data_IF_446551314814
#
_entry.id   IF_446551314814
#
_cell.length_a   1.000
_cell.length_b   1.000
_cell.length_c   1.000
_cell.angle_alpha   90.00
_cell.angle_beta   90.00
_cell.angle_gamma   90.00
#
_symmetry.space_group_name_H-M   'P 1'
#
loop_
_entity.id
_entity.type
_entity.pdbx_description
1 polymer ?
#
# COMPACT_ATOMS: atom_id res chain seq x y z
N UNK A 1 -8.71 12.99 5.53
CA UNK A 1 -8.96 11.61 4.40
C UNK A 1 -7.49 11.70 4.52
N UNK A 2 -7.60 10.45 4.54
CA UNK A 2 -6.28 9.31 4.77
C UNK A 2 -6.17 8.51 2.77
N UNK A 3 -5.24 8.42 2.06
CA UNK A 3 -4.96 7.96 0.76
C UNK A 3 -4.07 6.53 1.28
N UNK A 4 -4.58 5.27 1.28
CA UNK A 4 -4.16 4.22 1.88
C UNK A 4 -2.76 3.73 0.84
N UNK A 5 -2.95 4.19 -0.60
CA UNK A 5 -2.07 3.69 -1.45
C UNK A 5 -1.66 4.90 -2.21
N UNK A 6 -0.51 5.20 -2.10
CA UNK A 6 -0.12 6.24 -3.29
C UNK A 6 1.57 6.15 -3.66
N UNK A 7 2.27 5.90 -4.36
CA UNK A 7 3.64 6.37 -4.78
C UNK A 7 4.00 7.68 -4.75
N UNK A 8 4.66 8.03 -3.96
CA UNK A 8 5.84 9.15 -4.39
C UNK A 8 7.02 8.98 -4.99
N UNK A 9 7.52 8.16 -4.76
CA UNK A 9 8.47 7.64 -5.63
C UNK A 9 8.67 6.53 -5.74
N UNK A 10 8.90 5.52 -7.52
CA UNK A 10 8.57 4.10 -7.52
C UNK A 10 9.62 3.70 -8.70
N UNK A 11 10.15 2.48 -8.99
CA UNK A 11 10.59 2.53 -9.55
C UNK A 11 10.74 0.95 -10.17
N UNK A 12 10.31 0.44 -11.51
CA UNK A 12 10.03 -1.03 -11.61
C UNK A 12 10.87 -1.79 -12.26
N UNK A 13 11.72 -0.98 -12.27
CA UNK A 13 13.34 -1.91 -13.15
C UNK A 13 13.93 -2.46 -12.02
N UNK A 14 14.02 -3.82 -11.87
CA UNK A 14 15.31 -4.77 -11.18
C UNK A 14 16.25 -4.10 -10.47
N UNK A 15 16.69 -4.61 -9.96
CA UNK A 15 17.93 -3.85 -8.66
C UNK A 15 18.98 -4.25 -8.98
N UNK A 16 19.36 -4.57 -10.14
CA UNK A 16 20.61 -5.02 -11.17
C UNK A 16 20.75 -3.87 -12.01
N UNK A 17 19.23 -3.28 -12.53
CA UNK A 17 19.59 -2.43 -14.06
C UNK A 17 20.07 -1.17 -13.47
N UNK A 18 20.92 -0.39 -14.39
CA UNK A 18 21.58 1.05 -14.32
C UNK A 18 20.91 2.09 -13.73
N UNK A 19 21.24 2.01 -13.03
CA UNK A 19 20.21 3.70 -12.52
C UNK A 19 18.82 3.25 -11.66
N UNK A 20 19.12 1.88 -10.95
CA UNK A 20 18.00 1.65 -9.99
C UNK A 20 17.91 2.77 -8.89
N UNK A 21 16.55 3.36 -8.53
CA UNK A 21 16.57 3.94 -7.47
C UNK A 21 17.44 5.02 -7.57
N UNK A 22 17.80 5.26 -8.45
CA UNK A 22 18.78 6.70 -8.40
C UNK A 22 18.12 8.21 -8.49
N UNK A 23 17.61 9.20 -8.06
CA UNK A 23 17.38 10.35 -8.13
C UNK A 23 17.80 11.27 -7.38
N UNK A 24 17.98 12.59 -7.83
CA UNK A 24 18.03 13.64 -6.63
C UNK A 24 16.43 14.30 -5.96
N UNK A 25 16.48 13.86 -4.97
CA UNK A 25 15.57 14.64 -3.84
C UNK A 25 15.09 15.88 -3.95
N UNK A 26 15.45 16.82 -4.62
CA UNK A 26 15.08 18.15 -4.67
C UNK A 26 14.57 17.86 -6.40
N UNK A 27 14.16 16.85 -7.05
CA UNK A 27 13.91 16.70 -8.33
C UNK A 27 12.60 15.90 -8.13
N UNK A 28 12.42 15.17 -7.01
CA UNK A 28 11.32 15.04 -6.85
C UNK A 28 10.46 15.55 -6.21
N UNK A 29 11.03 16.17 -4.92
CA UNK A 29 10.25 17.12 -4.39
C UNK A 29 9.69 18.56 -5.57
N UNK A 30 10.26 18.76 -6.31
CA UNK A 30 10.32 19.80 -7.66
C UNK A 30 8.70 19.49 -8.15
N UNK A 31 8.63 18.10 -8.63
CA UNK A 31 7.66 17.02 -9.22
C UNK A 31 6.55 16.50 -8.69
N UNK A 32 6.44 16.10 -7.31
CA UNK A 32 5.62 15.82 -6.36
C UNK A 32 4.86 16.79 -5.62
N UNK A 33 5.44 17.60 -4.54
CA UNK A 33 5.30 18.52 -4.28
C UNK A 33 3.97 19.79 -4.41
N UNK A 34 3.53 19.86 -5.72
CA UNK A 34 2.34 20.53 -6.44
C UNK A 34 1.45 19.00 -6.85
N UNK A 35 1.59 17.88 -6.90
CA UNK A 35 0.50 16.94 -6.81
C UNK A 35 -0.02 16.44 -4.86
N UNK A 36 1.04 16.80 -3.78
CA UNK A 36 0.36 16.84 -2.64
C UNK A 36 0.11 18.00 -2.11
N UNK A 37 0.11 19.09 -2.80
CA UNK A 37 -0.91 20.15 -2.81
C UNK A 37 -1.74 20.57 -3.31
N UNK A 38 -2.20 19.86 -4.60
CA UNK A 38 -3.51 19.04 -4.92
C UNK A 38 -4.63 18.16 -3.90
N UNK A 39 -3.67 17.40 -4.04
CA UNK A 39 -4.56 16.24 -2.72
C UNK A 39 -4.54 17.08 -1.75
N UNK A 40 -3.79 17.82 -0.75
CA UNK A 40 -4.40 18.65 0.42
C UNK A 40 -6.00 19.65 0.30
N UNK A 41 -5.72 20.24 -0.67
CA UNK A 41 -6.78 21.14 -1.66
C UNK A 41 -7.98 20.34 -1.40
N UNK A 42 -8.07 19.18 -1.56
CA UNK A 42 -9.36 18.07 -1.64
C UNK A 42 -9.49 17.48 -0.52
N UNK A 43 -8.85 18.01 0.88
CA UNK A 43 -8.82 17.76 2.03
C UNK A 43 -8.02 16.41 2.56
N UNK A 44 -7.39 16.05 1.22
CA UNK A 44 -6.43 14.60 2.02
C UNK A 44 -5.55 15.47 3.21
N UNK A 45 -5.31 14.37 4.09
CA UNK A 45 -4.47 14.65 5.07
C UNK A 45 -3.22 14.03 5.62
N UNK A 46 -3.40 12.82 5.04
CA UNK A 46 -1.91 11.44 4.55
C UNK A 46 -2.04 10.69 3.77
N UNK A 47 -1.04 10.16 2.84
CA UNK A 47 -0.87 9.73 2.51
C UNK A 47 0.42 8.30 3.07
N UNK A 48 -0.37 6.85 2.95
CA UNK A 48 0.35 5.52 2.72
C UNK A 48 0.89 5.59 1.79
N UNK A 49 2.49 5.44 1.85
CA UNK A 49 3.40 5.24 0.48
C UNK A 49 3.75 3.93 0.22
N UNK A 50 3.58 2.96 -0.62
CA UNK A 50 3.38 1.47 -0.93
C UNK A 50 4.66 0.81 -1.19
N UNK A 51 5.80 1.69 -1.54
CA UNK A 51 6.90 1.42 -1.94
C UNK A 51 7.92 0.84 -1.47
N UNK A 52 8.26 -0.53 -1.34
CA UNK A 52 9.23 -1.55 -0.54
C UNK A 52 10.78 -1.67 -0.98
N UNK A 53 11.53 -2.17 -0.27
CA UNK A 53 12.92 -2.94 -1.06
C UNK A 53 12.05 -3.58 -2.56
N UNK A 54 12.86 -3.36 -3.58
CA UNK A 54 12.96 -4.24 -4.65
C UNK A 54 12.06 -3.18 -6.00
N UNK A 55 11.51 -2.35 -5.70
CA UNK A 55 10.33 -1.26 -6.00
C UNK A 55 10.75 0.12 -6.54
N UNK A 56 12.75 0.04 -5.73
CA UNK A 56 12.98 2.11 -5.40
C UNK A 56 12.64 2.36 -4.09
N UNK A 57 12.34 1.71 -2.87
CA UNK A 57 12.11 2.52 -1.72
C UNK A 57 13.51 3.07 -1.20
N UNK A 58 13.18 4.87 -0.86
CA UNK A 58 13.72 5.87 -1.22
C UNK A 58 13.58 6.52 0.31
N UNK A 59 13.63 6.28 1.28
CA UNK A 59 13.06 6.68 2.90
C UNK A 59 13.42 8.16 2.91
N UNK A 60 14.50 8.62 2.54
CA UNK A 60 15.09 9.95 2.30
C UNK A 60 14.30 11.05 1.30
N UNK A 61 14.21 10.44 0.09
CA UNK A 61 13.14 10.90 -0.90
C UNK A 61 11.98 11.67 0.12
N UNK A 62 11.35 10.31 0.61
CA UNK A 62 9.63 10.55 1.32
C UNK A 62 10.32 12.07 2.10
N UNK A 63 11.28 11.62 3.38
CA UNK A 63 11.67 12.49 4.12
C UNK A 63 11.83 14.41 3.53
N UNK A 64 12.43 14.12 2.56
CA UNK A 64 12.24 15.29 1.55
C UNK A 64 11.35 15.81 1.40
N UNK A 65 10.20 15.34 0.88
CA UNK A 65 9.16 15.98 0.17
C UNK A 65 8.09 16.23 1.36
N UNK A 66 8.22 15.27 2.19
CA UNK A 66 7.34 15.58 3.69
C UNK A 66 7.55 17.01 3.98
N UNK A 67 9.05 16.90 4.01
CA UNK A 67 9.91 18.36 4.92
C UNK A 67 9.33 19.61 3.59
N UNK A 68 9.21 19.42 2.55
CA UNK A 68 9.64 20.65 2.03
C UNK A 68 7.65 21.13 1.65
N UNK A 69 6.58 19.65 1.62
CA UNK A 69 5.36 20.38 1.83
C UNK A 69 4.82 20.29 3.30
N UNK A 70 5.21 19.79 4.05
CA UNK A 70 4.95 19.92 5.74
C UNK A 70 3.51 18.87 5.78
N UNK A 71 3.85 17.60 4.90
CA UNK A 71 2.31 16.58 4.62
C UNK A 71 3.20 15.16 4.81
N UNK A 72 2.47 14.49 5.62
CA UNK A 72 2.45 13.20 6.49
C UNK A 72 3.01 12.09 5.11
N UNK A 73 3.84 11.32 5.41
CA UNK A 73 3.65 10.56 4.96
C UNK A 73 4.03 8.90 5.21
N UNK A 74 3.44 7.91 5.01
CA UNK A 74 3.54 6.90 5.95
C UNK A 74 4.67 6.01 5.13
N UNK A 75 5.60 5.90 5.49
CA UNK A 75 7.00 4.93 4.53
C UNK A 75 7.04 3.37 4.91
N UNK A 76 7.16 2.36 4.22
CA UNK A 76 7.14 1.21 4.52
C UNK A 76 8.53 0.52 4.88
N UNK A 77 8.35 -0.43 5.97
CA UNK A 77 9.80 -1.72 5.77
C UNK A 77 9.24 -3.05 4.73
N UNK A 78 9.88 -4.14 4.39
CA UNK A 78 9.46 -4.82 3.77
C UNK A 78 10.02 -5.01 2.38
N UNK A 79 9.70 -6.18 1.59
CA UNK A 79 10.30 -6.39 0.53
C UNK A 79 8.90 -6.64 -0.77
N UNK A 80 9.05 -6.44 -2.12
CA UNK A 80 8.07 -6.68 -3.34
C UNK A 80 8.50 -8.01 -3.97
N UNK A 81 7.83 -8.67 -4.46
CA UNK A 81 7.86 -9.87 -5.38
C UNK A 81 8.94 -10.28 -6.14
N UNK A 82 8.82 -11.37 -6.61
CA UNK A 82 9.80 -11.94 -7.53
C UNK A 82 9.43 -11.14 -8.86
N UNK A 83 9.94 -10.39 -9.81
CA UNK A 83 11.72 -10.96 -9.98
C UNK A 83 12.73 -10.08 -8.99
N UNK A 84 11.76 -9.40 -8.41
CA UNK A 84 12.12 -7.72 -7.52
C UNK A 84 13.58 -8.20 -6.72
N UNK A 85 13.13 -9.39 -5.96
CA UNK A 85 13.57 -9.67 -5.03
C UNK A 85 15.09 -9.53 -4.55
N UNK A 86 15.81 -8.40 -4.41
CA UNK A 86 17.32 -8.32 -3.90
C UNK A 86 18.11 -9.79 -3.51
N UNK A 87 19.37 -10.00 -4.20
CA UNK A 87 19.61 -11.37 -3.56
C UNK A 87 19.90 -11.79 -2.03
N UNK A 88 20.34 -10.56 -1.15
CA UNK A 88 20.06 -10.75 0.18
C UNK A 88 19.25 -11.19 0.88
N UNK A 89 17.92 -10.55 0.42
CA UNK A 89 16.71 -11.06 0.57
C UNK A 89 16.33 -12.81 0.41
N UNK A 90 16.74 -13.10 -0.53
CA UNK A 90 17.33 -14.95 -0.73
C UNK A 90 18.02 -15.52 -0.02
N UNK A 91 19.17 -15.10 -0.06
CA UNK A 91 19.74 -15.80 0.87
C UNK A 91 19.50 -15.48 2.68
N UNK A 92 19.26 -14.20 2.89
CA UNK A 92 19.10 -14.06 4.48
C UNK A 92 18.20 -15.11 5.15
N UNK A 93 18.16 -16.04 6.52
CA UNK A 93 17.36 -16.32 7.08
C UNK A 93 16.10 -15.80 7.52
N UNK A 94 15.20 -16.40 7.63
CA UNK A 94 13.86 -16.28 8.17
C UNK A 94 13.92 -14.76 9.20
N UNK A 95 14.53 -15.41 10.16
CA UNK A 95 14.56 -14.47 11.56
C UNK A 95 15.74 -13.03 11.06
N UNK A 96 16.51 -13.32 10.31
CA UNK A 96 17.09 -12.15 10.09
C UNK A 96 16.08 -10.62 9.63
N UNK A 97 14.98 -11.28 8.29
CA UNK A 97 14.17 -10.69 7.56
C UNK A 97 13.45 -10.23 8.66
N UNK A 98 12.79 -10.66 9.64
CA UNK A 98 11.91 -10.60 10.45
C UNK A 98 13.08 -9.33 11.54
N UNK A 99 13.89 -9.46 12.17
CA UNK A 99 14.62 -8.83 12.90
C UNK A 99 15.18 -7.20 12.55
N UNK A 100 15.30 -7.42 10.96
CA UNK A 100 15.48 -6.53 10.06
C UNK A 100 14.33 -5.59 9.76
N UNK A 101 12.52 -6.20 9.37
CA UNK A 101 11.57 -5.28 9.97
C UNK A 101 11.25 -4.34 11.29
N UNK A 102 11.94 -5.72 11.89
CA UNK A 102 11.01 -5.12 13.62
C UNK A 102 12.35 -3.62 13.23
N UNK A 103 13.45 -3.76 13.41
CA UNK A 103 14.73 -2.89 13.51
C UNK A 103 14.06 -1.32 12.48
N UNK A 104 13.32 -1.06 11.80
CA UNK A 104 13.32 -0.64 10.97
C UNK A 104 11.58 0.10 11.33
N UNK A 105 10.89 -0.48 12.01
CA UNK A 105 9.58 -0.66 12.65
C UNK A 105 9.95 0.36 13.92
N UNK A 106 10.86 0.29 14.70
CA UNK A 106 10.92 0.51 16.01
C UNK A 106 12.16 1.42 16.58
N UNK A 107 13.16 1.75 15.09
CA UNK A 107 14.05 2.00 14.95
C UNK A 107 13.97 3.40 13.46
N UNK A 108 14.72 3.38 12.54
CA UNK A 108 14.81 3.59 11.44
C UNK A 108 15.36 3.18 10.36
N UNK A 109 14.63 3.31 9.49
CA UNK A 109 14.96 3.00 7.26
C UNK A 109 16.96 3.24 7.51
N UNK A 110 17.46 2.14 7.70
CA UNK A 110 18.51 2.62 7.05
C UNK A 110 19.10 4.01 7.84
N UNK A 111 20.08 4.87 7.85
CA UNK A 111 20.16 5.90 8.55
C UNK A 111 19.83 7.19 8.36
N UNK A 112 18.33 7.15 7.74
CA UNK A 112 17.69 8.32 7.11
C UNK A 112 16.67 9.19 8.14
N UNK A 113 16.74 8.85 9.44
CA UNK A 113 16.21 9.11 10.65
C UNK A 113 14.59 8.87 10.42
N UNK A 114 13.90 7.64 9.28
CA UNK A 114 12.53 7.51 9.13
C UNK A 114 12.31 6.68 9.62
N UNK A 115 11.41 6.46 10.30
CA UNK A 115 10.87 5.29 10.65
C UNK A 115 9.93 4.49 10.10
N UNK A 116 9.95 3.29 9.85
CA UNK A 116 9.08 2.71 8.93
C UNK A 116 7.15 2.36 9.73
N UNK A 117 6.00 2.99 9.37
CA UNK A 117 4.74 2.75 9.64
C UNK A 117 4.37 1.61 9.55
N UNK A 118 4.60 0.72 8.99
CA UNK A 118 3.80 -0.29 8.25
C UNK A 118 4.86 -1.17 7.35
N UNK A 119 4.45 -2.40 6.97
CA UNK A 119 4.80 -3.66 6.18
C UNK A 119 4.88 -3.88 5.08
N UNK A 120 5.36 -3.80 3.86
CA UNK A 120 4.88 -4.20 2.68
C UNK A 120 5.62 -5.18 1.76
N UNK A 121 4.51 -6.38 1.41
CA UNK A 121 5.07 -7.31 0.38
C UNK A 121 4.37 -7.59 -0.73
N UNK A 122 4.91 -8.01 -1.27
CA UNK A 122 3.96 -9.03 -2.69
C UNK A 122 4.16 -10.24 -2.81
N UNK A 123 3.09 -10.76 -3.88
CA UNK A 123 3.14 -11.99 -3.96
C UNK A 123 3.10 -12.36 -5.19
N UNK A 124 2.96 -13.62 -6.05
CA UNK A 124 3.36 -13.81 -7.56
C UNK A 124 2.18 -14.34 -8.05
N UNK A 125 1.49 -13.77 -9.13
CA UNK A 125 0.36 -14.38 -9.25
C UNK A 125 -0.47 -15.49 -9.05
N UNK A 126 0.58 -16.52 -9.43
CA UNK A 126 0.53 -18.28 -9.71
C UNK A 126 0.53 -18.55 -8.25
N UNK A 127 0.91 -17.88 -7.26
CA UNK A 127 1.42 -18.41 -5.80
C UNK A 127 2.23 -17.60 -5.47
N UNK A 128 2.30 -18.22 -3.97
CA UNK A 128 4.09 -17.79 -3.45
C UNK A 128 5.37 -18.54 -3.70
N UNK A 129 6.24 -17.78 -4.36
CA UNK A 129 7.32 -17.99 -4.27
C UNK A 129 8.08 -18.86 -3.12
N UNK A 130 8.98 -19.86 -2.97
CA UNK A 130 9.46 -20.06 -1.38
C UNK A 130 10.03 -18.65 -0.39
N UNK A 131 10.70 -17.38 -1.63
CA UNK A 131 11.69 -16.99 -1.20
C UNK A 131 10.36 -15.62 -0.50
N UNK A 132 9.11 -15.59 -1.30
CA UNK A 132 8.05 -14.46 -1.11
C UNK A 132 7.53 -15.23 0.32
N UNK A 133 7.23 -16.54 0.33
CA UNK A 133 6.58 -17.55 1.38
C UNK A 133 7.60 -16.85 2.91
N UNK A 134 9.10 -16.48 2.94
CA UNK A 134 9.63 -16.47 3.97
C UNK A 134 9.38 -15.15 4.11
N UNK A 135 9.48 -14.55 2.91
CA UNK A 135 9.40 -12.91 3.61
C UNK A 135 8.32 -12.43 4.61
N UNK A 136 6.88 -13.73 3.38
CA UNK A 136 5.84 -12.93 4.37
C UNK A 136 5.91 -13.83 6.12
N UNK A 137 6.36 -14.83 5.88
CA UNK A 137 6.45 -15.53 7.67
C UNK A 137 7.20 -14.56 8.26
N UNK A 138 8.57 -13.83 8.39
CA UNK A 138 9.09 -12.72 8.65
C UNK A 138 8.37 -11.49 8.95
N UNK A 139 7.52 -11.15 8.05
CA UNK A 139 6.62 -9.81 8.15
C UNK A 139 5.51 -10.39 8.79
N UNK A 140 4.98 -11.46 9.28
CA UNK A 140 3.85 -11.82 9.82
C UNK A 140 4.51 -11.93 11.64
N UNK A 141 5.45 -12.49 11.64
CA UNK A 141 6.18 -12.68 12.87
C UNK A 141 6.73 -11.02 13.63
N UNK A 142 7.16 -10.20 12.32
CA UNK A 142 7.30 -8.95 13.13
C UNK A 142 6.26 -8.08 13.07
N UNK A 143 5.21 -8.80 12.91
CA UNK A 143 3.87 -7.62 12.98
C UNK A 143 2.90 -8.19 14.33
N UNK A 144 3.23 -9.53 14.68
CA UNK A 144 2.83 -10.08 16.06
C UNK A 144 3.86 -9.16 16.70
N UNK A 145 4.75 -8.80 16.65
CA UNK A 145 5.59 -8.24 18.22
C UNK A 145 5.44 -6.42 17.99
N UNK A 146 4.90 -6.14 16.64
CA UNK A 146 5.23 -4.56 16.41
C UNK A 146 3.74 -4.31 16.20
N UNK A 147 2.73 -5.13 16.10
CA UNK A 147 1.10 -4.46 16.19
C UNK A 147 1.22 -4.04 14.29
N UNK A 148 2.42 -3.99 13.43
CA UNK A 148 2.48 -3.43 12.42
C UNK A 148 1.45 -3.88 11.14
N UNK A 149 0.59 -3.09 10.53
CA UNK A 149 0.04 -3.87 9.49
C UNK A 149 1.23 -4.13 7.99
N UNK A 150 0.27 -5.55 7.73
CA UNK A 150 0.89 -5.97 6.36
C UNK A 150 0.54 -5.85 4.96
N UNK A 151 0.51 -5.33 4.67
CA UNK A 151 0.14 -4.83 2.86
C UNK A 151 0.78 -5.92 1.67
N UNK A 152 0.04 -6.62 1.03
CA UNK A 152 0.46 -7.55 0.10
C UNK A 152 -0.29 -6.88 -1.01
N UNK A 153 0.84 -6.62 -2.26
CA UNK A 153 0.37 -6.82 -3.49
C UNK A 153 -0.12 -8.06 -4.04
N UNK A 154 -1.35 -8.61 -4.27
CA UNK A 154 -2.12 -9.59 -5.03
C UNK A 154 -3.01 -9.72 -5.84
N UNK A 155 -2.67 -10.19 -6.96
CA UNK A 155 -3.81 -10.03 -7.79
C UNK A 155 -4.97 -11.31 -7.83
N UNK A 156 -4.51 -12.27 -7.25
CA UNK A 156 -5.40 -13.33 -7.18
C UNK A 156 -5.94 -13.91 -5.31
N UNK A 157 -7.46 -13.89 -5.61
CA UNK A 157 -7.89 -13.83 -4.46
C UNK A 157 -7.54 -15.44 -3.53
N UNK A 158 -7.16 -16.42 -4.37
CA UNK A 158 -6.93 -17.91 -3.52
C UNK A 158 -5.25 -17.74 -2.88
N UNK A 159 -4.70 -17.02 -3.59
CA UNK A 159 -3.35 -16.59 -3.51
C UNK A 159 -3.16 -15.17 -2.21
N UNK A 160 -4.20 -14.34 -2.24
CA UNK A 160 -4.39 -14.04 -0.25
C UNK A 160 -4.97 -14.45 0.50
N UNK A 161 -5.78 -15.42 -0.11
CA UNK A 161 -6.44 -16.51 1.15
C UNK A 161 -5.08 -17.09 1.66
N UNK A 162 -4.22 -17.54 0.85
CA UNK A 162 -2.89 -18.38 1.29
C UNK A 162 -2.34 -17.90 2.04
N UNK A 163 -1.95 -16.15 2.16
CA UNK A 163 -1.34 -15.56 2.53
C UNK A 163 -1.96 -15.29 4.14
N UNK A 164 -3.25 -15.06 3.93
CA UNK A 164 -3.73 -15.16 5.62
C UNK A 164 -3.95 -15.92 5.82
N UNK A 165 -3.56 -17.31 6.15
CA UNK A 165 -3.42 -18.50 6.51
C UNK A 165 -1.67 -18.43 6.91
N UNK A 166 -0.99 -18.04 6.43
CA UNK A 166 0.14 -18.39 6.59
C UNK A 166 0.18 -16.75 8.33
N UNK A 167 -0.35 -16.37 7.85
CA UNK A 167 -0.46 -14.99 8.53
C UNK A 167 -0.91 -15.51 10.11
N UNK A 168 -1.91 -15.71 10.19
CA UNK A 168 -2.54 -16.39 11.08
C UNK A 168 -2.14 -17.89 11.46
N UNK A 169 -1.49 -18.68 10.69
CA UNK A 169 -0.25 -19.71 11.40
C UNK A 169 0.85 -19.38 12.27
N UNK A 170 1.34 -17.95 11.60
CA UNK A 170 2.49 -17.54 12.51
C UNK A 170 2.24 -16.58 14.01
N UNK A 171 0.96 -16.57 13.54
CA UNK A 171 -0.03 -15.79 15.14
C UNK A 171 0.21 -14.48 15.15
N UNK A 172 0.18 -13.72 13.77
CA UNK A 172 -0.55 -12.48 13.71
C UNK A 172 -1.72 -12.26 13.71
N UNK A 173 -2.76 -11.61 14.30
CA UNK A 173 -4.16 -10.93 13.93
C UNK A 173 -4.11 -11.09 12.21
N UNK A 174 -5.61 -11.61 11.64
CA UNK A 174 -5.58 -11.19 10.69
C UNK A 174 -6.03 -9.71 10.10
N UNK A 175 -6.75 -9.04 10.74
CA UNK A 175 -6.68 -7.54 10.99
C UNK A 175 -5.29 -6.85 10.73
N UNK A 176 -4.31 -7.76 10.97
CA UNK A 176 -3.17 -6.86 10.24
C UNK A 176 -2.73 -7.31 8.55
N UNK A 177 -3.33 -8.11 7.86
CA UNK A 177 -3.58 -8.11 6.64
C UNK A 177 -4.22 -7.23 6.07
N UNK A 178 -3.74 -6.57 4.54
CA UNK A 178 -4.01 -5.74 3.80
C UNK A 178 -4.28 -6.57 2.50
N UNK A 179 -5.06 -6.98 1.76
CA UNK A 179 -5.14 -7.27 0.30
C UNK A 179 -5.33 -6.32 -0.41
N UNK A 180 -3.90 -5.87 -0.96
CA UNK A 180 -3.76 -4.52 -2.25
C UNK A 180 -4.29 -5.39 -3.30
N UNK A 181 -4.84 -4.56 -4.11
CA UNK A 181 -5.04 -5.09 -5.50
C UNK A 181 -6.21 -6.09 -5.37
N UNK A 182 -7.09 -5.62 -4.40
CA UNK A 182 -8.30 -6.86 -4.24
C UNK A 182 -9.65 -6.76 -5.84
N UNK A 183 -9.62 -5.37 -6.20
CA UNK A 183 -9.94 -4.83 -7.06
C UNK A 183 -9.96 -5.67 -8.53
N UNK A 184 -8.45 -6.62 -8.57
CA UNK A 184 -8.36 -7.63 -9.87
C UNK A 184 -8.76 -8.87 -9.32
N UNK A 185 -9.36 -9.23 -8.44
CA UNK A 185 -10.11 -10.46 -8.49
C UNK A 185 -11.71 -10.42 -8.70
N UNK A 186 -12.10 -11.22 -10.12
CA UNK A 186 -13.70 -10.76 -10.24
C UNK A 186 -14.57 -11.99 -9.43
N UNK A 187 -14.15 -12.79 -8.46
CA UNK A 187 -14.91 -13.38 -7.64
C UNK A 187 -15.43 -12.78 -6.36
N UNK A 188 -15.72 -11.77 -5.93
CA UNK A 188 -16.30 -10.87 -4.87
C UNK A 188 -16.61 -12.08 -3.94
N UNK A 189 -16.87 -13.09 -3.69
CA UNK A 189 -17.29 -14.06 -2.84
C UNK A 189 -16.01 -14.17 -1.96
N UNK A 190 -14.51 -14.01 -2.49
CA UNK A 190 -13.83 -14.09 -1.73
C UNK A 190 -13.03 -13.11 -0.93
N UNK A 191 -13.73 -11.63 -1.59
CA UNK A 191 -13.29 -10.50 -1.25
C UNK A 191 -13.79 -10.21 0.01
N UNK A 192 -15.30 -11.07 0.31
CA UNK A 192 -16.47 -11.20 1.62
C UNK A 192 -15.89 -11.92 2.73
N UNK A 193 -15.07 -13.08 1.68
CA UNK A 193 -14.78 -14.20 2.77
C UNK A 193 -13.14 -13.88 3.61
N UNK A 194 -12.51 -13.17 2.81
CA UNK A 194 -11.31 -12.83 3.63
C UNK A 194 -11.71 -11.25 4.79
N UNK A 195 -12.51 -10.42 4.04
CA UNK A 195 -12.93 -9.34 4.98
C UNK A 195 -13.76 -9.91 6.16
N UNK A 196 -14.88 -11.22 6.54
CA UNK A 196 -14.97 -11.67 7.65
C UNK A 196 -14.01 -12.85 8.26
N UNK A 197 -12.84 -12.72 7.69
CA UNK A 197 -11.74 -13.16 8.65
C UNK A 197 -10.85 -11.87 9.10
N UNK A 198 -11.39 -10.91 9.18
CA UNK A 198 -10.69 -10.30 9.72
C UNK A 198 -9.84 -9.06 8.41
N UNK A 199 -9.51 -9.19 7.70
CA UNK A 199 -8.57 -8.80 6.35
C UNK A 199 -9.41 -7.42 5.68
N UNK A 200 -8.49 -6.54 5.77
CA UNK A 200 -8.62 -5.36 4.32
C UNK A 200 -8.55 -6.00 3.53
N UNK A 201 -9.99 -5.16 2.51
CA UNK A 201 -9.89 -5.65 1.24
C UNK A 201 -9.51 -3.90 0.54
N UNK A 202 -8.53 -3.66 -0.19
CA UNK A 202 -8.18 -2.63 -0.69
C UNK A 202 -8.61 -2.66 -2.09
N UNK A 203 -9.47 -1.36 -2.59
CA UNK A 203 -9.70 -1.41 -4.04
C UNK A 203 -8.97 0.11 -4.64
N UNK A 204 -7.60 -0.11 -5.04
CA UNK A 204 -6.58 1.10 -5.37
C UNK A 204 -6.65 1.42 -6.39
N UNK A 205 -7.37 0.87 -7.60
CA UNK A 205 -7.66 1.21 -8.85
C UNK A 205 -8.55 2.12 -9.34
N UNK A 206 -9.25 3.08 -7.99
CA UNK A 206 -10.03 4.30 -8.28
C UNK A 206 -9.02 5.53 -9.06
N UNK A 207 -9.45 5.71 -10.84
CA UNK A 207 -8.81 6.41 -10.93
C UNK A 207 -9.49 6.98 -12.53
N UNK A 208 -9.49 5.91 -13.33
CA UNK A 208 -10.40 6.00 -14.51
C UNK A 208 -11.72 6.31 -14.34
N UNK A 209 -12.24 7.12 -14.84
CA UNK A 209 -13.71 7.04 -15.44
C UNK A 209 -14.17 6.15 -15.73
N UNK A 210 -13.48 5.99 -16.37
CA UNK A 210 -14.13 4.33 -17.39
C UNK A 210 -14.24 3.27 -16.53
N UNK A 211 -13.73 2.82 -15.41
CA UNK A 211 -14.29 1.96 -14.53
C UNK A 211 -14.78 2.87 -13.00
N UNK A 212 -15.08 3.80 -12.88
CA UNK A 212 -16.14 4.15 -12.00
C UNK A 212 -17.17 3.31 -11.61
N UNK A 213 -17.88 2.65 -12.25
CA UNK A 213 -19.26 1.71 -12.26
C UNK A 213 -18.77 0.53 -11.59
N UNK A 214 -17.39 0.19 -12.11
CA UNK A 214 -17.33 -1.02 -11.71
C UNK A 214 -16.76 -1.48 -10.06
N UNK A 215 -16.12 0.02 -9.90
CA UNK A 215 -15.83 0.52 -8.50
C UNK A 215 -16.67 0.35 -7.32
N UNK A 216 -17.43 1.69 -8.17
CA UNK A 216 -18.89 1.58 -7.47
C UNK A 216 -19.37 -0.11 -7.20
N UNK A 217 -20.00 -0.66 -8.38
CA UNK A 217 -20.26 -1.70 -7.78
C UNK A 217 -19.64 -2.78 -6.80
N UNK A 218 -18.32 -2.97 -6.75
CA UNK A 218 -17.55 -3.42 -5.52
C UNK A 218 -17.60 -2.84 -4.32
N UNK A 219 -17.62 -1.19 -3.99
CA UNK A 219 -17.77 -0.89 -2.72
C UNK A 219 -19.31 -1.06 -2.48
N UNK A 220 -20.24 -1.08 -3.09
CA UNK A 220 -21.87 -1.56 -2.48
C UNK A 220 -22.08 -2.81 -2.52
N UNK A 221 -21.41 -3.58 -3.43
CA UNK A 221 -21.41 -5.44 -2.43
C UNK A 221 -20.66 -5.45 -1.17
N UNK A 222 -19.68 -4.30 -1.19
CA UNK A 222 -19.12 -4.33 0.33
C UNK A 222 -19.88 -4.20 0.99
N UNK A 223 -20.73 -3.07 0.82
CA UNK A 223 -21.79 -2.06 2.01
C UNK A 223 -22.53 -3.36 2.50
N UNK A 224 -23.50 -3.63 1.34
CA UNK A 224 -24.68 -4.68 1.16
C UNK A 224 -24.12 -5.92 2.12
N UNK A 225 -22.97 -6.61 2.36
CA UNK A 225 -22.54 -7.19 2.81
C UNK A 225 -22.81 -7.29 4.22
N UNK A 226 -22.53 -5.89 4.63
CA UNK A 226 -21.93 -5.15 6.16
C UNK A 226 -20.13 -5.39 6.12
N UNK A 227 -19.92 -5.33 5.66
CA UNK A 227 -18.26 -5.40 4.99
C UNK A 227 -17.64 -3.81 5.16
N UNK A 228 -18.30 -2.74 5.35
CA UNK A 228 -17.98 -1.45 5.46
C UNK A 228 -16.73 -0.67 5.96
N UNK A 229 -17.00 -1.45 7.17
CA UNK A 229 -15.45 -1.26 7.90
C UNK A 229 -14.06 -1.99 8.03
N UNK A 230 -13.88 -2.88 6.16
CA UNK A 230 -13.13 -3.86 5.81
C UNK A 230 -12.61 -2.88 4.72
N UNK A 231 -13.30 -2.05 3.95
CA UNK A 231 -12.82 -1.56 2.78
C UNK A 231 -11.93 -0.56 3.14
N UNK A 232 -10.70 -0.38 2.08
CA UNK A 232 -9.88 0.79 1.49
C UNK A 232 -10.10 1.24 0.51
N UNK A 233 -10.25 2.31 0.23
CA UNK A 233 -10.30 2.81 -1.30
C UNK A 233 -9.03 3.78 -1.35
N UNK A 234 -7.97 3.82 -2.70
CA UNK A 234 -7.23 4.34 -3.01
C UNK A 234 -6.90 4.41 -4.56
N UNK A 235 -5.61 4.65 -4.93
CA UNK A 235 -5.79 4.93 -6.81
C UNK A 235 -4.02 4.44 -7.15
N UNK A 236 -3.35 3.73 -6.54
CA UNK A 236 -2.71 3.69 -7.08
C UNK A 236 -1.67 4.18 -7.87
N UNK A 237 -1.33 5.71 -7.84
CA UNK A 237 -0.88 6.39 -8.27
C UNK A 237 0.00 7.49 -7.57
N UNK A 238 0.71 8.97 -8.61
CA UNK A 238 1.70 9.22 -8.45
C UNK A 238 2.65 9.27 -8.92
N UNK A 239 3.83 8.32 -9.14
CA UNK A 239 4.35 7.78 -9.50
C UNK A 239 5.94 9.06 -10.15
N UNK A 240 6.81 10.05 -8.94
CA UNK A 240 8.00 9.56 -9.98
C UNK A 240 8.80 8.55 -9.99
N UNK A 241 8.86 8.38 -11.48
CA UNK A 241 9.97 7.20 -11.97
C UNK A 241 11.43 7.79 -12.70
N UNK A 242 12.15 7.11 -12.13
CA UNK A 242 13.47 7.68 -12.26
C UNK A 242 14.09 7.06 -13.25
N UNK A 243 13.05 5.65 -14.15
CA UNK A 243 14.06 5.46 -15.67
C UNK A 243 12.76 5.95 -16.50
N UNK A 244 12.24 7.45 -16.09
CA UNK A 244 11.71 8.19 -17.18
C UNK A 244 12.45 9.37 -17.29
N UNK A 245 12.71 10.87 -18.24
CA UNK A 245 13.48 11.72 -18.41
C UNK A 245 12.39 12.72 -17.60
N UNK A 246 13.38 13.39 -16.48
CA UNK A 246 12.63 14.10 -15.56
C UNK A 246 11.92 13.52 -14.42
N UNK A 247 11.78 12.42 -14.44
CA UNK A 247 10.42 11.64 -12.97
C UNK A 247 9.51 11.17 -14.17
N UNK A 248 9.31 11.52 -15.23
CA UNK A 248 7.96 11.25 -16.42
C UNK A 248 6.74 12.51 -15.79
N UNK A 249 5.72 11.66 -16.01
CA UNK A 249 4.10 12.46 -15.79
C UNK A 249 3.63 12.13 -14.46
N UNK A 250 3.68 12.75 -13.17
CA UNK A 250 2.49 12.37 -11.92
C UNK A 250 1.32 12.12 -12.29
N UNK A 251 0.78 10.54 -11.60
CA UNK A 251 -0.70 10.79 -12.05
C UNK A 251 -1.48 11.56 -10.45
N UNK A 252 -2.49 12.75 -10.82
CA UNK A 252 -3.11 12.74 -9.98
C UNK A 252 -3.58 11.92 -8.57
N UNK A 253 -3.66 12.55 -7.11
CA UNK A 253 -4.16 11.75 -5.98
C UNK A 253 -5.40 12.61 -5.83
N UNK A 254 -6.04 13.31 -6.60
CA UNK A 254 -7.58 13.47 -6.59
C UNK A 254 -8.77 13.33 -7.04
N UNK A 255 -8.64 12.27 -8.17
CA UNK A 255 -10.26 11.47 -8.43
C UNK A 255 -10.71 10.53 -7.37
N UNK A 256 -10.40 9.94 -6.46
CA UNK A 256 -11.14 9.83 -5.38
C UNK A 256 -12.38 10.58 -4.67
N UNK A 257 -11.19 11.68 -4.27
CA UNK A 257 -12.14 13.25 -3.82
C UNK A 257 -12.92 13.67 -4.81
N UNK A 258 -12.97 14.03 -5.75
CA UNK A 258 -13.18 15.08 -6.75
C UNK A 258 -14.60 14.24 -7.78
N UNK A 259 -14.35 13.12 -7.71
CA UNK A 259 -15.48 12.57 -8.83
C UNK A 259 -15.94 11.00 -8.20
N UNK A 260 -15.22 10.12 -7.50
CA UNK A 260 -16.07 8.85 -6.94
C UNK A 260 -16.43 9.24 -5.66
N UNK A 261 -16.09 9.70 -4.98
CA UNK A 261 -16.77 9.49 -3.55
C UNK A 261 -18.25 11.06 -3.95
N UNK A 262 -17.99 11.80 -4.61
CA UNK A 262 -19.47 12.40 -5.10
C UNK A 262 -20.69 11.37 -5.88
N UNK A 263 -19.58 10.24 -6.32
CA UNK A 263 -20.66 9.13 -7.02
C UNK A 263 -20.70 8.17 -6.31
N UNK A 264 -20.24 8.00 -4.89
CA UNK A 264 -21.00 7.19 -3.80
C UNK A 264 -22.37 7.99 -3.34
N UNK A 265 -22.35 9.29 -3.24
CA UNK A 265 -23.30 10.26 -2.36
C UNK A 265 -24.42 9.60 -3.11
N UNK A 266 -24.21 10.32 -4.67
CA UNK A 266 -24.81 10.15 -5.17
C UNK A 266 -25.86 8.65 -5.66
N UNK A 267 -25.14 7.86 -5.71
CA UNK A 267 -26.07 6.38 -5.15
C UNK A 267 -26.55 6.17 -3.72
N UNK A 268 -26.53 6.72 -2.85
CA UNK A 268 -27.29 6.54 -1.69
C UNK A 268 -26.40 6.44 -0.51
N UNK A 269 -24.98 6.23 -0.75
CA UNK A 269 -24.16 6.11 0.48
C UNK A 269 -24.19 7.46 1.38
N UNK A 270 -24.40 7.27 2.77
CA UNK A 270 -24.33 8.06 3.52
C UNK A 270 -23.07 8.85 3.92
N UNK A 271 -23.04 10.27 4.43
CA UNK A 271 -21.89 10.86 4.60
C UNK A 271 -20.63 10.10 5.57
N UNK A 272 -21.32 9.04 7.18
CA UNK A 272 -20.91 8.59 7.90
C UNK A 272 -20.00 7.63 7.53
N UNK A 273 -20.88 6.60 6.44
CA UNK A 273 -19.96 5.61 5.53
C UNK A 273 -19.20 6.45 4.59
N UNK A 274 -19.11 7.37 4.08
CA UNK A 274 -18.00 7.46 3.10
C UNK A 274 -16.88 7.99 3.89
N UNK A 275 -17.26 8.94 5.11
CA UNK A 275 -16.06 8.84 6.25
C UNK A 275 -15.21 8.26 6.96
N UNK A 276 -16.32 7.11 6.90
CA UNK A 276 -15.66 5.43 7.79
C UNK A 276 -14.57 5.31 6.53
N UNK A 277 -15.05 4.78 5.46
CA UNK A 277 -13.96 4.48 3.67
C UNK A 277 -12.93 5.02 3.86
N UNK A 278 -12.78 6.60 3.70
CA UNK A 278 -11.86 7.64 3.46
C UNK A 278 -11.21 7.88 4.66
N UNK A 279 -11.86 7.80 6.35
CA UNK A 279 -10.72 8.35 7.18
C UNK A 279 -10.63 7.66 8.71
N UNK A 280 -11.42 6.97 8.99
CA UNK A 280 -11.63 6.12 10.08
C UNK A 280 -10.82 4.59 9.47
N UNK A 281 -11.32 3.79 8.39
CA UNK A 281 -10.79 2.58 8.19
C UNK A 281 -8.83 2.93 7.54
N UNK A 282 -8.64 3.78 7.35
CA UNK A 282 -7.25 4.09 6.80
C UNK A 282 -6.59 4.08 7.87
N UNK A 283 -7.40 4.79 9.25
CA UNK A 283 -6.89 5.13 10.29
C UNK A 283 -6.35 3.90 11.08
N UNK A 284 -7.47 2.59 11.34
CA UNK A 284 -7.82 1.80 12.03
C UNK A 284 -6.57 0.91 11.23
N UNK A 285 -6.50 0.64 9.96
CA UNK A 285 -5.75 -0.17 9.14
C UNK A 285 -3.94 0.02 9.58
N UNK A 286 -3.92 1.57 9.62
CA UNK A 286 -2.65 1.46 9.74
C UNK A 286 -1.80 2.38 10.60
N UNK A 287 -2.95 2.61 11.98
CA UNK A 287 -2.38 3.57 13.11
C UNK A 287 -2.04 2.18 14.05
N UNK A 288 -1.14 2.15 14.68
CA UNK A 288 -0.42 1.65 15.57
C UNK A 288 0.42 2.44 16.89
#
# INVERSE_FOLDING_TARGET
MILPHEHVFVDLRTWDQPGYGEADPDDVVRLMAPEIERARAVGVTAIVEPGPVGVGRRADILLAVSRATGFPLVAPTGVYREPWLPPWVRDAPEEALRDWMIGELTGQIEETGVQAGWIKVGATDDGLTNAETKVLRAAAAAAAVTGATIGSHTIRGTVARHQLDIIEETGAPPDTFVWIHAHQEPNVAIHHELARRGAWIEYDGIGDEAEDDRFLDLVMRGLAAGLGDRLLLSHDRGWYDPAQPGGGTPKPYTPLCERFLPKLAAAGVDQPTIDRLVRDNPFAAFAR
#
